data_IF_482909580952
#
_entry.id   IF_482909580952
#
_cell.length_a   1.000
_cell.length_b   1.000
_cell.length_c   1.000
_cell.angle_alpha   90.00
_cell.angle_beta   90.00
_cell.angle_gamma   90.00
#
_symmetry.space_group_name_H-M   'P 1'
#
loop_
_entity.id
_entity.type
_entity.pdbx_description
1 polymer ?
#
# COMPACT_ATOMS: atom_id res chain seq x y z
N UNK A 1 33.40 13.70 -6.34
CA UNK A 1 32.80 13.18 -7.32
C UNK A 1 31.44 13.80 -7.66
N UNK A 2 31.57 14.33 -9.27
CA UNK A 2 30.13 14.96 -9.40
C UNK A 2 28.88 13.93 -9.57
N UNK A 3 28.37 14.51 -8.50
CA UNK A 3 26.82 13.84 -8.92
C UNK A 3 26.28 13.93 -10.13
N UNK A 4 26.16 12.84 -11.36
CA UNK A 4 25.81 13.25 -12.54
C UNK A 4 24.33 13.64 -12.40
N UNK A 5 23.66 14.70 -12.68
CA UNK A 5 22.05 14.42 -12.97
C UNK A 5 22.51 14.43 -14.39
N UNK A 6 20.96 13.22 -14.27
CA UNK A 6 19.86 12.72 -15.65
C UNK A 6 18.68 13.07 -15.30
N UNK A 7 18.22 13.31 -16.91
CA UNK A 7 17.02 13.73 -17.04
C UNK A 7 16.35 12.51 -16.90
N UNK A 8 15.28 12.22 -16.62
CA UNK A 8 14.42 11.17 -16.28
C UNK A 8 12.43 11.73 -16.09
N UNK A 9 11.85 10.34 -16.89
CA UNK A 9 10.40 10.55 -16.03
C UNK A 9 10.03 9.94 -15.44
N UNK A 10 9.78 10.42 -13.99
CA UNK A 10 9.35 9.74 -12.61
C UNK A 10 7.93 9.78 -13.16
N UNK A 11 6.91 9.11 -12.38
CA UNK A 11 5.97 8.41 -12.73
C UNK A 11 5.08 8.91 -11.15
N UNK A 12 4.17 9.22 -11.68
CA UNK A 12 3.25 9.54 -9.91
C UNK A 12 1.80 8.61 -10.51
N UNK A 13 1.08 8.62 -9.67
CA UNK A 13 -0.62 8.53 -9.76
C UNK A 13 -1.46 9.36 -10.64
N UNK A 14 -1.21 10.58 -9.88
CA UNK A 14 -1.93 11.69 -11.30
C UNK A 14 -1.20 12.45 -12.28
N UNK A 15 -0.09 11.61 -12.78
CA UNK A 15 0.60 12.08 -13.90
C UNK A 15 2.42 11.81 -13.96
N UNK A 16 3.07 12.13 -14.67
CA UNK A 16 4.93 12.20 -14.21
C UNK A 16 5.22 13.61 -14.25
N UNK A 17 6.46 13.39 -13.93
CA UNK A 17 7.45 14.30 -13.95
C UNK A 17 8.56 14.25 -15.04
N UNK A 18 9.01 14.96 -15.59
CA UNK A 18 10.41 15.20 -15.79
C UNK A 18 11.93 15.88 -15.26
N UNK A 19 12.68 15.58 -14.62
CA UNK A 19 13.36 15.94 -13.66
C UNK A 19 14.72 15.51 -14.17
N UNK A 20 15.83 16.12 -13.46
CA UNK A 20 16.74 15.67 -12.84
C UNK A 20 17.06 15.02 -12.14
N UNK A 21 17.34 13.65 -12.06
CA UNK A 21 18.06 13.10 -11.05
C UNK A 21 19.14 12.54 -10.57
N UNK A 22 19.56 11.94 -9.73
CA UNK A 22 21.21 11.59 -9.40
C UNK A 22 21.18 10.26 -9.47
N UNK A 23 22.30 9.26 -9.17
CA UNK A 23 21.63 8.14 -9.22
C UNK A 23 21.28 7.32 -8.27
N UNK A 24 21.46 7.74 -7.17
CA UNK A 24 20.84 7.45 -5.86
C UNK A 24 19.22 7.68 -5.86
N UNK A 25 18.65 8.77 -6.60
CA UNK A 25 17.56 9.01 -6.57
C UNK A 25 17.20 8.08 -7.45
N UNK A 26 17.89 8.09 -8.34
CA UNK A 26 17.17 6.83 -9.46
C UNK A 26 16.73 5.32 -9.00
N UNK A 27 17.77 5.09 -7.77
CA UNK A 27 18.14 3.99 -7.19
C UNK A 27 17.13 3.58 -6.43
N UNK A 28 16.74 4.77 -5.42
CA UNK A 28 15.30 4.65 -4.73
C UNK A 28 13.88 4.67 -6.15
N UNK A 29 13.79 5.54 -6.75
CA UNK A 29 12.75 5.50 -7.66
C UNK A 29 12.51 4.00 -8.30
N UNK A 30 13.47 2.96 -7.97
CA UNK A 30 13.34 1.77 -9.08
C UNK A 30 12.83 0.85 -8.17
N UNK A 31 11.83 0.71 -8.16
CA UNK A 31 10.70 -0.56 -7.71
C UNK A 31 10.62 -2.08 -8.42
N UNK A 32 11.53 -1.93 -9.38
CA UNK A 32 11.75 -3.33 -10.00
C UNK A 32 11.15 -3.46 -11.46
N UNK A 33 10.50 -2.39 -11.55
CA UNK A 33 10.09 -2.26 -12.88
C UNK A 33 10.62 -1.04 -14.05
N UNK A 34 10.56 -0.90 -15.18
CA UNK A 34 11.33 0.25 -16.30
C UNK A 34 10.75 1.13 -16.13
N UNK A 35 9.91 1.79 -15.16
CA UNK A 35 9.47 2.82 -14.78
C UNK A 35 9.92 3.05 -13.33
N UNK A 36 10.74 4.99 -12.92
CA UNK A 36 10.92 5.36 -12.28
C UNK A 36 9.84 5.80 -11.20
N UNK A 37 9.46 5.81 -9.92
CA UNK A 37 8.31 6.46 -9.30
C UNK A 37 8.58 8.18 -8.45
N UNK A 38 8.02 8.71 -8.63
CA UNK A 38 8.57 9.80 -7.59
C UNK A 38 8.02 9.91 -5.91
N UNK A 39 7.18 8.63 -5.60
CA UNK A 39 6.69 8.26 -4.31
C UNK A 39 8.40 7.84 -3.14
N UNK A 40 8.98 6.90 -3.93
CA UNK A 40 10.40 6.78 -3.06
C UNK A 40 11.69 7.68 -3.06
N UNK A 41 11.80 8.44 -4.36
CA UNK A 41 12.49 9.37 -4.43
C UNK A 41 12.92 10.24 -3.48
N UNK A 42 11.18 11.01 -2.92
CA UNK A 42 11.20 12.22 -2.01
C UNK A 42 11.06 13.73 -2.72
N UNK A 43 11.22 14.64 -2.26
CA UNK A 43 11.13 16.21 -2.66
C UNK A 43 12.59 16.23 -3.93
N UNK A 44 11.53 16.79 -5.06
CA UNK A 44 12.33 17.14 -6.20
C UNK A 44 12.56 18.70 -6.24
N UNK A 45 13.41 19.06 -6.09
CA UNK A 45 13.29 20.38 -6.24
C UNK A 45 12.26 21.52 -7.86
N UNK A 46 11.57 21.88 -7.43
CA UNK A 46 11.08 22.34 -8.88
C UNK A 46 11.95 23.18 -9.65
N UNK A 47 13.35 23.14 -9.69
CA UNK A 47 14.08 23.80 -10.33
C UNK A 47 14.99 22.75 -11.07
N UNK A 48 15.11 21.60 -10.46
CA UNK A 48 15.45 19.91 -11.34
C UNK A 48 14.64 20.10 -12.23
N UNK A 49 13.08 20.13 -11.82
CA UNK A 49 11.44 19.51 -13.21
C UNK A 49 11.95 20.31 -13.98
N UNK A 50 11.85 20.06 -15.26
CA UNK A 50 11.80 20.62 -16.49
C UNK A 50 10.69 20.85 -17.13
N UNK A 51 9.56 19.67 -16.66
CA UNK A 51 8.30 19.61 -17.01
C UNK A 51 7.23 18.42 -16.12
N UNK A 52 6.27 19.05 -16.38
CA UNK A 52 5.21 17.81 -15.87
C UNK A 52 4.20 17.54 -16.56
N UNK A 53 3.55 16.55 -16.54
CA UNK A 53 2.36 16.10 -17.25
C UNK A 53 0.83 15.06 -15.65
N UNK A 54 -0.05 16.01 -16.13
CA UNK A 54 -1.28 16.03 -15.27
C UNK A 54 -2.52 14.84 -16.17
N UNK A 55 -2.55 13.67 -15.42
CA UNK A 55 -3.57 13.09 -16.00
C UNK A 55 -5.28 13.48 -16.11
N UNK A 56 -5.08 14.38 -14.80
CA UNK A 56 -7.22 15.31 -14.76
C UNK A 56 -7.13 16.13 -16.32
N UNK A 57 -5.75 16.85 -16.48
CA UNK A 57 -6.09 17.87 -17.52
C UNK A 57 -5.52 17.19 -18.92
N UNK A 58 -5.18 15.86 -18.98
CA UNK A 58 -4.22 15.29 -19.53
C UNK A 58 -3.47 16.04 -20.85
N UNK A 59 -2.72 17.03 -20.18
CA UNK A 59 -2.06 17.84 -20.87
C UNK A 59 -0.66 18.24 -19.79
N UNK A 60 0.58 18.23 -21.16
CA UNK A 60 1.85 18.60 -20.49
C UNK A 60 1.64 19.99 -20.41
N UNK A 61 2.96 20.52 -19.38
CA UNK A 61 2.92 21.99 -18.98
C UNK A 61 4.78 22.06 -18.49
N UNK A 62 5.06 23.04 -19.17
CA UNK A 62 6.95 23.83 -18.73
C UNK A 62 6.79 24.00 -17.85
N UNK A 63 7.98 23.50 -16.91
CA UNK A 63 8.24 23.97 -15.59
C UNK A 63 7.91 22.97 -14.30
N UNK A 64 7.74 23.36 -13.16
CA UNK A 64 7.68 22.11 -12.03
C UNK A 64 6.60 22.45 -12.03
N UNK A 65 5.43 21.46 -11.16
CA UNK A 65 4.14 21.82 -10.27
C UNK A 65 4.59 22.30 -9.01
N UNK A 66 3.41 22.55 -8.11
CA UNK A 66 3.31 23.09 -7.23
C UNK A 66 3.92 22.27 -6.21
N UNK A 67 4.54 22.40 -5.25
CA UNK A 67 5.28 20.91 -4.01
C UNK A 67 4.96 21.46 -2.97
N UNK A 68 3.73 20.89 -2.14
CA UNK A 68 3.39 21.44 -0.35
C UNK A 68 3.70 20.26 0.02
N UNK A 69 4.50 20.72 1.49
CA UNK A 69 4.96 19.79 2.09
C UNK A 69 4.81 20.14 3.81
N UNK A 70 4.64 18.88 4.27
CA UNK A 70 4.53 18.99 5.86
C UNK A 70 5.26 18.00 6.78
N UNK A 71 6.10 18.56 7.58
CA UNK A 71 7.43 17.66 8.88
C UNK A 71 5.94 17.44 9.78
N UNK A 72 5.68 15.81 9.67
CA UNK A 72 4.98 15.53 10.55
C UNK A 72 5.83 14.91 11.94
N UNK A 73 7.17 14.28 11.38
CA UNK A 73 8.18 13.77 12.18
C UNK A 73 7.86 12.74 13.31
N UNK A 74 6.54 11.99 12.88
CA UNK A 74 6.07 10.79 13.28
C UNK A 74 6.42 9.51 13.52
N UNK A 75 6.47 9.09 14.50
CA UNK A 75 6.54 7.45 14.64
C UNK A 75 6.15 6.48 13.92
N UNK A 76 6.35 5.68 12.83
CA UNK A 76 5.59 5.44 12.57
C UNK A 76 5.44 3.67 12.54
N UNK A 77 6.86 3.30 12.99
CA UNK A 77 7.02 2.17 13.54
C UNK A 77 8.65 1.86 14.13
N UNK A 78 8.67 1.08 14.94
CA UNK A 78 10.07 1.38 15.62
C UNK A 78 10.46 1.54 14.74
N UNK A 79 11.71 2.61 15.09
CA UNK A 79 12.80 3.10 14.48
C UNK A 79 12.69 3.47 13.30
N UNK A 80 11.57 3.69 13.17
CA UNK A 80 10.90 4.57 12.04
C UNK A 80 10.45 5.93 11.97
N UNK A 81 11.00 6.95 11.49
CA UNK A 81 9.87 8.17 11.65
C UNK A 81 9.80 8.76 10.27
N UNK A 82 8.22 9.46 9.63
CA UNK A 82 7.72 9.90 8.97
C UNK A 82 8.24 10.92 8.95
N UNK A 83 9.69 11.73 8.35
CA UNK A 83 10.42 12.81 8.79
C UNK A 83 9.21 14.42 7.56
N UNK A 84 9.17 14.05 6.39
CA UNK A 84 8.46 14.48 5.79
C UNK A 84 7.36 14.04 4.99
N UNK A 85 6.29 14.68 4.64
CA UNK A 85 5.04 14.16 3.82
C UNK A 85 5.28 15.41 2.65
N UNK A 86 4.92 15.10 1.55
CA UNK A 86 4.28 16.08 0.62
C UNK A 86 3.73 15.82 -0.72
N UNK A 87 3.21 16.75 -1.22
CA UNK A 87 2.14 16.39 -2.22
C UNK A 87 2.65 17.28 -3.66
N UNK A 88 3.09 16.72 -4.83
CA UNK A 88 2.97 17.30 -5.87
C UNK A 88 2.15 17.95 -6.87
N UNK A 89 1.09 19.04 -6.69
CA UNK A 89 0.13 19.74 -7.18
C UNK A 89 0.41 20.31 -8.78
N UNK A 90 -0.51 20.40 -9.40
CA UNK A 90 -0.74 20.60 -10.87
C UNK A 90 -0.69 22.00 -10.29
N UNK A 91 -0.91 23.07 -11.01
CA UNK A 91 -0.80 24.54 -11.19
C UNK A 91 -1.97 24.75 -11.32
N UNK A 92 -2.62 24.33 -12.82
CA UNK A 92 -3.84 24.61 -13.52
C UNK A 92 -5.27 24.12 -12.62
N UNK A 93 -5.07 23.01 -12.66
CA UNK A 93 -6.51 22.13 -12.12
C UNK A 93 -6.65 21.92 -10.24
N UNK A 94 -5.36 21.89 -9.75
CA UNK A 94 -5.02 22.19 -8.20
C UNK A 94 -5.24 20.29 -7.88
N UNK A 95 -5.43 19.53 -8.83
CA UNK A 95 -4.87 17.83 -8.49
C UNK A 95 -3.65 17.69 -7.99
N UNK A 96 -3.73 16.80 -7.44
CA UNK A 96 -2.13 16.31 -7.41
C UNK A 96 -1.78 14.72 -7.79
N UNK A 97 -0.30 15.29 -8.62
CA UNK A 97 0.08 14.42 -9.38
C UNK A 97 0.95 13.15 -8.44
N UNK A 98 1.50 13.57 -7.43
CA UNK A 98 1.84 12.66 -6.93
C UNK A 98 2.09 12.73 -5.53
N UNK A 99 2.42 11.12 -4.84
CA UNK A 99 2.46 12.29 -3.26
C UNK A 99 3.82 11.85 -2.97
N UNK A 100 4.67 12.09 -1.88
CA UNK A 100 5.86 11.13 -1.41
C UNK A 100 6.28 11.35 0.01
N UNK A 101 6.88 10.54 0.70
CA UNK A 101 7.16 10.35 1.99
C UNK A 101 8.36 10.13 2.20
N UNK A 102 9.66 10.81 3.01
CA UNK A 102 10.56 10.59 3.77
C UNK A 102 10.72 10.01 4.84
N UNK A 103 11.29 8.86 4.97
CA UNK A 103 11.22 8.23 6.17
C UNK A 103 12.60 7.70 6.69
N UNK A 104 13.30 8.46 7.77
CA UNK A 104 14.28 8.49 8.65
C UNK A 104 14.13 6.99 9.47
N UNK A 105 15.20 6.41 9.40
CA UNK A 105 15.36 4.76 9.88
C UNK A 105 16.45 5.45 11.25
N UNK A 106 16.10 5.14 12.83
CA UNK A 106 16.87 5.49 13.47
C UNK A 106 17.86 4.33 14.17
N UNK A 107 17.55 2.80 13.67
CA UNK A 107 18.22 1.38 13.68
C UNK A 107 17.62 0.53 13.02
N UNK A 108 17.59 -0.80 13.74
CA UNK A 108 16.64 -1.87 12.63
C UNK A 108 14.96 -1.52 12.91
N UNK A 109 14.47 -1.48 11.98
CA UNK A 109 12.77 -1.12 11.71
C UNK A 109 12.23 -2.52 12.50
N UNK A 110 11.61 -2.31 13.21
CA UNK A 110 10.75 -2.98 14.05
C UNK A 110 9.11 -3.22 13.33
N UNK A 111 8.39 -4.18 14.27
CA UNK A 111 7.19 -4.07 13.55
C UNK A 111 6.41 -2.95 13.96
N UNK A 112 5.96 -2.53 12.35
CA UNK A 112 4.43 -1.76 12.28
C UNK A 112 3.25 -1.18 13.31
N UNK A 113 3.28 -0.10 13.53
CA UNK A 113 1.96 0.15 15.09
C UNK A 113 0.71 -0.09 14.12
N UNK A 114 0.07 -1.52 14.47
CA UNK A 114 -1.54 -1.37 14.09
C UNK A 114 -2.18 0.09 14.70
N UNK A 115 -2.83 0.35 13.35
CA UNK A 115 -4.00 1.39 13.03
C UNK A 115 -4.51 1.29 14.25
N UNK A 116 -4.95 2.33 15.02
CA UNK A 116 -5.93 2.41 15.96
C UNK A 116 -7.13 2.70 15.32
N UNK A 117 -8.37 2.05 14.74
CA UNK A 117 -9.61 2.07 14.11
C UNK A 117 -10.57 3.33 15.37
N UNK A 118 -10.14 4.65 14.86
CA UNK A 118 -11.17 5.22 15.05
C UNK A 118 -12.14 6.09 14.28
N UNK A 119 -12.52 4.94 14.00
CA UNK A 119 -13.96 5.11 12.89
C UNK A 119 -14.66 5.91 13.47
N UNK A 120 -15.02 7.12 13.73
CA UNK A 120 -15.92 8.62 13.95
C UNK A 120 -17.01 7.64 12.97
N UNK A 121 -18.18 7.10 13.99
CA UNK A 121 -19.36 6.84 14.21
C UNK A 121 -20.33 7.58 13.68
N UNK A 122 -20.90 7.70 12.49
CA UNK A 122 -22.18 8.85 11.89
C UNK A 122 -23.48 7.91 11.97
N UNK A 123 -24.56 7.80 12.78
CA UNK A 123 -25.52 7.44 13.01
C UNK A 123 -26.13 7.31 11.42
N UNK A 124 -26.53 6.04 10.88
CA UNK A 124 -27.59 5.78 9.63
C UNK A 124 -28.76 4.79 10.15
N UNK A 125 -29.84 5.30 10.22
CA UNK A 125 -31.07 4.87 10.82
C UNK A 125 -31.56 3.05 10.04
N UNK A 126 -31.32 2.19 11.96
CA UNK A 126 -32.91 1.19 12.30
C UNK A 126 -33.29 0.82 10.83
N UNK A 127 -33.38 -0.78 10.56
CA UNK A 127 -34.38 -1.88 10.31
C UNK A 127 -34.01 -3.21 11.28
N UNK A 128 -35.48 -3.24 11.62
CA UNK A 128 -35.17 -4.04 12.89
C UNK A 128 -35.50 -5.62 12.60
N UNK A 129 -35.55 -6.54 13.46
CA UNK A 129 -35.60 -7.89 13.63
C UNK A 129 -34.97 -9.15 13.95
N UNK A 130 -34.83 -10.27 14.53
CA UNK A 130 -35.30 -10.54 16.01
C UNK A 130 -34.32 -11.40 16.19
N UNK A 131 -34.68 -10.95 17.66
CA UNK A 131 -33.51 -12.01 19.02
C UNK A 131 -33.31 -13.11 19.21
N UNK A 132 -32.14 -13.72 19.19
CA UNK A 132 -31.34 -14.74 20.54
C UNK A 132 -30.16 -15.08 20.78
N UNK A 133 -30.11 -14.32 22.09
CA UNK A 133 -29.03 -14.71 22.83
C UNK A 133 -28.45 -15.89 23.55
N UNK A 134 -27.53 -16.04 24.46
CA UNK A 134 -26.06 -15.94 24.06
C UNK A 134 -25.42 -17.65 25.03
N UNK A 135 -24.55 -18.06 24.09
CA UNK A 135 -23.28 -18.87 24.79
C UNK A 135 -22.12 -18.35 24.25
N UNK A 136 -21.42 -17.76 25.86
CA UNK A 136 -20.19 -18.42 26.11
C UNK A 136 -18.64 -17.45 24.65
N UNK A 137 -17.86 -16.64 25.21
CA UNK A 137 -16.13 -16.62 24.46
C UNK A 137 -15.39 -17.70 24.64
N UNK A 138 -14.59 -17.58 23.39
CA UNK A 138 -13.06 -18.31 24.00
C UNK A 138 -12.56 -17.68 22.70
N UNK A 139 -11.50 -16.60 23.12
CA UNK A 139 -10.45 -15.93 22.43
C UNK A 139 -10.33 -16.16 20.91
N UNK A 140 -10.24 -15.40 20.33
CA UNK A 140 -10.02 -14.63 18.88
C UNK A 140 -8.40 -14.46 18.99
N UNK A 141 -7.73 -15.56 18.81
CA UNK A 141 -6.40 -16.03 17.76
C UNK A 141 -5.65 -15.94 17.08
N UNK A 142 -5.45 -15.25 16.34
CA UNK A 142 -5.12 -15.58 14.67
C UNK A 142 -5.97 -15.23 13.80
N UNK A 143 -5.50 -14.27 12.29
CA UNK A 143 -6.29 -14.17 11.28
C UNK A 143 -6.14 -15.17 10.67
N UNK A 144 -7.20 -16.49 10.85
CA UNK A 144 -7.51 -17.59 9.83
C UNK A 144 -8.71 -16.64 9.21
N UNK A 145 -7.82 -16.37 8.15
CA UNK A 145 -9.26 -15.88 6.62
C UNK A 145 -9.86 -17.61 6.49
N UNK A 146 -11.31 -17.48 7.24
CA UNK A 146 -12.00 -19.37 7.24
C UNK A 146 -11.83 -19.80 5.43
N UNK A 147 -10.82 -20.75 5.21
CA UNK A 147 -10.99 -21.32 4.22
C UNK A 147 -12.17 -22.65 3.84
N UNK A 148 -12.42 -22.71 4.69
CA UNK A 148 -13.79 -23.37 4.87
C UNK A 148 -14.60 -22.88 3.78
N UNK A 149 -15.68 -23.70 3.25
CA UNK A 149 -16.41 -23.53 1.84
C UNK A 149 -15.79 -23.08 1.02
N UNK A 150 -14.46 -22.98 0.87
CA UNK A 150 -13.41 -22.35 -0.23
C UNK A 150 -13.39 -24.12 -1.63
N UNK A 151 -13.51 -23.89 -2.68
CA UNK A 151 -13.54 -25.26 -3.90
C UNK A 151 -12.16 -25.05 -4.18
N UNK A 152 -11.52 -26.73 -3.25
CA UNK A 152 -10.20 -27.68 -3.32
C UNK A 152 -9.78 -28.06 -4.45
N UNK A 153 -8.67 -27.66 -5.29
CA UNK A 153 -8.42 -28.30 -6.34
C UNK A 153 -6.84 -28.96 -6.35
N UNK A 154 -6.79 -30.22 -7.16
CA UNK A 154 -5.60 -30.87 -7.29
C UNK A 154 -4.35 -30.16 -8.30
N UNK A 155 -3.75 -30.33 -8.28
CA UNK A 155 -1.84 -30.16 -8.77
C UNK A 155 -2.35 -30.16 -10.42
N UNK A 156 -3.42 -30.66 -11.13
CA UNK A 156 -3.65 -30.64 -12.76
C UNK A 156 -5.26 -29.91 -12.92
N UNK A 157 -5.48 -28.81 -11.40
CA UNK A 157 -6.44 -27.90 -11.76
C UNK A 157 -7.85 -28.58 -11.60
N UNK A 158 -8.07 -29.71 -11.34
CA UNK A 158 -9.31 -30.38 -11.30
C UNK A 158 -9.84 -30.23 -9.78
N UNK A 159 -11.12 -29.66 -9.45
CA UNK A 159 -11.54 -30.03 -7.99
C UNK A 159 -11.97 -30.61 -8.38
N UNK A 160 -11.46 -31.24 -6.39
CA UNK A 160 -11.46 -32.21 -5.86
C UNK A 160 -12.41 -32.42 -4.76
N UNK A 161 -12.91 -31.40 -4.30
CA UNK A 161 -14.03 -30.60 -3.00
C UNK A 161 -13.90 -29.22 -2.71
N UNK A 162 -14.43 -29.45 -0.92
CA UNK A 162 -14.97 -28.10 -0.81
C UNK A 162 -14.17 -28.12 0.71
N UNK A 163 -13.48 -27.22 0.81
CA UNK A 163 -12.35 -27.46 2.31
C UNK A 163 -13.63 -26.94 3.40
N UNK A 164 -13.53 -28.50 4.10
CA UNK A 164 -14.54 -28.46 5.36
C UNK A 164 -13.34 -27.86 6.98
N UNK A 165 -12.22 -28.39 6.71
CA UNK A 165 -11.74 -28.05 8.65
C UNK A 165 -10.23 -28.27 7.94
N UNK A 166 -9.02 -27.19 8.61
CA UNK A 166 -7.68 -27.33 8.34
C UNK A 166 -7.02 -27.56 10.00
N UNK A 167 -6.23 -28.71 10.05
CA UNK A 167 -5.73 -28.63 11.15
C UNK A 167 -4.20 -29.15 10.69
N UNK A 168 -2.95 -29.28 12.23
CA UNK A 168 -1.66 -29.87 12.33
C UNK A 168 -1.98 -30.93 12.75
N UNK A 169 -1.08 -32.30 12.22
CA UNK A 169 -1.52 -33.53 12.96
C UNK A 169 -0.66 -33.33 14.21
N UNK A 170 -0.25 -34.72 14.76
CA UNK A 170 0.59 -35.18 15.78
C UNK A 170 2.75 -34.98 14.91
N UNK A 171 2.65 -35.10 13.93
CA UNK A 171 3.65 -35.17 13.16
C UNK A 171 3.60 -33.91 12.49
N UNK A 172 3.25 -32.84 12.92
CA UNK A 172 3.36 -31.28 12.58
C UNK A 172 3.08 -30.88 11.05
N UNK A 173 2.65 -31.98 10.48
CA UNK A 173 2.18 -31.77 9.32
C UNK A 173 0.61 -30.91 8.97
N UNK A 174 0.67 -30.12 8.01
CA UNK A 174 -1.17 -29.93 7.42
C UNK A 174 -1.71 -30.76 7.12
N UNK A 175 -2.96 -31.06 7.58
CA UNK A 175 -4.34 -31.93 7.13
C UNK A 175 -4.83 -30.99 6.49
N UNK A 176 -6.01 -31.39 5.39
CA UNK A 176 -7.14 -30.38 5.01
C UNK A 176 -8.34 -31.64 4.84
N UNK A 177 -9.36 -31.54 5.40
CA UNK A 177 -10.90 -31.83 5.49
C UNK A 177 -11.15 -31.45 4.38
N UNK A 178 -11.43 -32.24 2.77
CA UNK A 178 -12.24 -32.00 2.38
C UNK A 178 -14.24 -33.03 1.96
N UNK A 179 -14.95 -31.97 1.54
CA UNK A 179 -15.87 -32.64 1.12
C UNK A 179 -16.01 -32.90 0.05
N UNK A 180 -16.21 -34.29 -1.08
CA UNK A 180 -16.14 -34.55 -1.98
C UNK A 180 -17.85 -34.57 -3.19
N UNK A 181 -17.70 -34.30 -4.06
CA UNK A 181 -19.21 -34.03 -4.74
C UNK A 181 -20.11 -35.19 -4.50
N UNK A 182 -19.76 -36.00 -3.84
CA UNK A 182 -20.89 -37.31 -3.28
C UNK A 182 -21.18 -37.09 -2.11
N UNK A 183 -21.04 -36.49 -1.22
CA UNK A 183 -21.40 -36.37 0.15
C UNK A 183 -21.31 -37.48 0.98
N UNK A 184 -20.09 -37.96 1.22
CA UNK A 184 -19.39 -38.50 2.50
C UNK A 184 -17.88 -37.53 2.94
#
# INVERSE_FOLDING_TARGET
MSSELRLKKLRGSGGFVMAQVSDDQQRKGNLGGPDLFLAPIGRIDSQLISKFFCNTCEKDYEGGPKIEFENPNEEVAQNLILRERGQYICTTCGSTIAEYREFQKTGEVGLAKPISDEVQSTPSPKVEQPTIQPIAATTSDSTFSSIVGMSVYDSNAKKVGTAKQVGINSSHQVVLVITNKEGS
#
